data_IF_070529502011
#
_entry.id   IF_070529502011
#
_cell.length_a   1.000
_cell.length_b   1.000
_cell.length_c   1.000
_cell.angle_alpha   90.00
_cell.angle_beta   90.00
_cell.angle_gamma   90.00
#
_symmetry.space_group_name_H-M   'P 1'
#
loop_
_entity.id
_entity.type
_entity.pdbx_description
1 polymer ?
#
# COMPACT_ATOMS: atom_id res chain seq x y z
N UNK A 1 -30.55 -12.04 34.05
CA UNK A 1 -30.38 -12.91 32.71
C UNK A 1 -29.77 -12.30 31.12
N UNK A 2 -28.59 -13.00 31.08
CA UNK A 2 -28.01 -12.31 29.75
C UNK A 2 -28.41 -12.66 28.72
N UNK A 3 -28.69 -11.95 27.38
CA UNK A 3 -29.51 -12.30 26.80
C UNK A 3 -28.51 -13.06 25.56
N UNK A 4 -28.85 -14.20 25.61
CA UNK A 4 -28.35 -14.70 24.64
C UNK A 4 -27.57 -14.70 23.08
N UNK A 5 -28.64 -13.59 22.39
CA UNK A 5 -28.32 -12.99 21.32
C UNK A 5 -26.94 -12.33 21.59
N UNK A 6 -27.26 -11.26 22.54
CA UNK A 6 -26.52 -10.11 22.81
C UNK A 6 -24.86 -10.59 23.24
N UNK A 7 -24.76 -11.94 23.83
CA UNK A 7 -24.04 -12.60 24.17
C UNK A 7 -22.60 -12.78 22.85
N UNK A 8 -23.89 -13.72 22.36
CA UNK A 8 -23.54 -13.93 21.37
C UNK A 8 -22.77 -13.45 20.37
N UNK A 9 -22.89 -12.11 20.16
CA UNK A 9 -23.02 -10.84 18.73
C UNK A 9 -21.36 -10.34 19.63
N UNK A 10 -21.44 -9.99 21.02
CA UNK A 10 -20.06 -9.64 21.58
C UNK A 10 -18.88 -11.01 21.20
N UNK A 11 -19.17 -11.87 21.48
CA UNK A 11 -18.54 -13.49 21.13
C UNK A 11 -17.89 -13.35 19.63
N UNK A 12 -18.65 -13.34 18.82
CA UNK A 12 -18.28 -12.81 17.47
C UNK A 12 -17.52 -11.50 16.64
N UNK A 13 -17.77 -10.41 17.27
CA UNK A 13 -17.16 -9.29 17.95
C UNK A 13 -15.45 -9.36 18.00
N UNK A 14 -15.82 -9.74 19.15
CA UNK A 14 -14.23 -10.12 19.48
C UNK A 14 -13.36 -11.29 19.09
N UNK A 15 -14.11 -12.71 18.56
CA UNK A 15 -12.93 -13.36 17.47
C UNK A 15 -12.53 -12.66 16.17
N UNK A 16 -13.95 -11.48 15.96
CA UNK A 16 -13.27 -10.94 14.25
C UNK A 16 -12.43 -9.76 14.53
N UNK A 17 -12.27 -9.32 15.64
CA UNK A 17 -11.16 -8.47 15.98
C UNK A 17 -9.68 -9.29 16.31
N UNK A 18 -9.68 -10.15 17.12
CA UNK A 18 -8.28 -10.50 17.24
C UNK A 18 -7.86 -11.31 16.00
N UNK A 19 -9.09 -11.96 15.13
CA UNK A 19 -8.28 -12.35 13.61
C UNK A 19 -7.54 -11.33 12.72
N UNK A 20 -8.42 -10.45 13.11
CA UNK A 20 -7.81 -9.08 12.27
C UNK A 20 -7.22 -8.50 12.44
N UNK A 21 -6.43 -8.23 13.79
CA UNK A 21 -5.01 -8.15 14.62
C UNK A 21 -4.45 -9.02 14.56
N UNK A 22 -4.47 -10.26 14.67
CA UNK A 22 -3.44 -11.39 14.06
C UNK A 22 -2.92 -11.43 12.19
N UNK A 23 -4.23 -11.37 12.07
CA UNK A 23 -3.70 -11.36 10.45
C UNK A 23 -3.46 -10.03 9.57
N UNK A 24 -3.29 -9.28 10.64
CA UNK A 24 -2.96 -7.80 9.75
C UNK A 24 -1.63 -8.22 9.25
N UNK A 25 -0.67 -8.47 8.43
CA UNK A 25 0.33 -8.28 8.16
C UNK A 25 0.88 -6.47 8.51
N UNK A 26 1.97 -6.65 9.19
CA UNK A 26 2.81 -5.35 9.63
C UNK A 26 2.55 -4.41 8.05
N UNK A 27 2.07 -3.14 8.35
CA UNK A 27 1.95 -2.35 7.20
C UNK A 27 3.26 -2.34 6.68
N UNK A 28 3.61 -2.48 5.43
CA UNK A 28 4.84 -2.86 4.60
C UNK A 28 5.32 -1.74 4.53
N UNK A 29 6.75 -1.32 5.35
CA UNK A 29 7.43 0.27 5.38
C UNK A 29 7.32 0.60 3.71
N UNK A 30 7.21 -0.55 2.83
CA UNK A 30 7.25 -0.32 1.54
C UNK A 30 6.48 0.62 0.94
N UNK A 31 5.23 0.55 1.82
CA UNK A 31 4.11 1.81 1.31
C UNK A 31 4.35 3.06 0.91
N UNK A 32 5.32 3.48 1.21
CA UNK A 32 6.17 4.44 0.88
C UNK A 32 6.92 4.05 -0.64
N UNK A 33 5.76 4.06 -2.21
CA UNK A 33 6.95 4.27 -3.11
C UNK A 33 8.03 5.07 -2.95
N UNK A 34 9.16 4.46 -2.41
CA UNK A 34 10.57 5.07 -2.35
C UNK A 34 10.99 5.64 -4.05
N UNK A 35 10.74 6.72 -4.23
CA UNK A 35 11.10 7.46 -5.55
C UNK A 35 12.39 7.37 -5.81
N UNK A 36 13.15 7.08 -6.60
CA UNK A 36 14.54 7.00 -7.32
C UNK A 36 14.73 8.73 -7.26
N UNK A 37 15.76 9.25 -6.83
CA UNK A 37 16.89 10.56 -6.51
C UNK A 37 16.62 10.78 -7.58
N UNK A 38 17.26 9.80 -8.54
CA UNK A 38 17.31 10.08 -9.97
C UNK A 38 16.96 9.86 -11.35
N UNK A 39 15.08 9.71 -10.63
CA UNK A 39 13.81 9.84 -11.96
C UNK A 39 14.06 8.37 -12.63
N UNK A 40 14.75 7.39 -11.98
CA UNK A 40 14.65 6.06 -13.22
C UNK A 40 13.30 5.42 -12.63
N UNK A 41 12.90 4.13 -13.20
CA UNK A 41 11.70 3.43 -13.08
C UNK A 41 10.37 4.06 -12.77
N UNK A 42 10.28 5.55 -12.97
CA UNK A 42 8.88 6.29 -12.74
C UNK A 42 8.07 5.08 -13.82
N UNK A 43 8.17 4.67 -15.17
CA UNK A 43 7.77 3.83 -15.84
C UNK A 43 8.16 3.04 -16.21
N UNK A 44 7.26 1.33 -16.05
CA UNK A 44 7.81 1.06 -16.04
C UNK A 44 8.31 -0.07 -17.55
N UNK A 45 7.88 0.14 -18.68
CA UNK A 45 8.07 -0.10 -20.03
C UNK A 45 9.21 0.88 -20.54
N UNK A 46 9.67 2.20 -19.69
CA UNK A 46 10.76 2.70 -20.62
C UNK A 46 11.37 3.06 -18.93
N UNK A 47 12.23 2.90 -18.04
CA UNK A 47 12.50 3.19 -16.83
C UNK A 47 13.38 4.21 -16.90
N UNK A 48 13.98 4.51 -18.00
CA UNK A 48 14.78 5.07 -18.26
C UNK A 48 14.55 6.87 -18.17
N UNK A 49 12.97 7.07 -18.91
CA UNK A 49 12.06 8.18 -18.80
C UNK A 49 12.32 9.10 -18.10
N UNK A 50 12.79 10.55 -18.25
CA UNK A 50 12.70 11.41 -17.33
C UNK A 50 13.75 11.46 -16.40
N UNK A 51 14.78 10.75 -16.04
CA UNK A 51 15.71 10.45 -15.35
C UNK A 51 16.81 11.94 -15.20
N UNK A 52 17.19 11.82 -14.38
CA UNK A 52 18.27 12.77 -14.71
C UNK A 52 19.42 12.90 -15.70
N UNK A 53 19.83 13.84 -15.87
CA UNK A 53 21.31 13.81 -17.20
C UNK A 53 19.92 13.17 -18.71
N UNK A 54 18.82 13.34 -18.59
CA UNK A 54 18.33 12.96 -19.83
C UNK A 54 18.12 14.80 -20.57
N UNK A 55 18.16 14.69 -22.24
CA UNK A 55 18.21 15.78 -22.53
C UNK A 55 16.42 16.32 -23.09
N UNK A 56 16.20 16.96 -22.98
CA UNK A 56 14.37 17.42 -23.26
C UNK A 56 14.24 17.18 -24.93
N UNK A 57 13.25 16.55 -25.04
CA UNK A 57 12.23 16.78 -26.19
C UNK A 57 12.03 17.82 -27.08
N UNK A 58 12.12 17.84 -28.44
CA UNK A 58 11.43 19.32 -28.92
C UNK A 58 10.08 18.88 -29.39
N UNK A 59 9.37 20.22 -29.37
CA UNK A 59 7.76 19.70 -30.19
C UNK A 59 7.81 19.74 -31.89
N UNK A 60 8.66 20.24 -31.96
CA UNK A 60 9.01 20.54 -33.58
C UNK A 60 10.84 20.84 -34.03
N UNK A 61 10.91 20.31 -34.84
CA UNK A 61 12.61 20.48 -35.59
C UNK A 61 13.41 21.84 -35.20
#
# INVERSE_FOLDING_TARGET
>A
MYDRRRLSLAVALTICTVVLAGTASPADASMFAIRSLDGRGNNELHPNWGRANTLYLRLAP
#
